data_IF_339111957928
#
_entry.id   IF_339111957928
#
_cell.length_a   1.000
_cell.length_b   1.000
_cell.length_c   1.000
_cell.angle_alpha   90.00
_cell.angle_beta   90.00
_cell.angle_gamma   90.00
#
_symmetry.space_group_name_H-M   'P 1'
#
loop_
_entity.id
_entity.type
_entity.pdbx_description
1 polymer ?
#
# COMPACT_ATOMS: atom_id res chain seq x y z
N UNK A 1 -24.29 21.56 -8.43
CA UNK A 1 -22.78 20.96 -8.57
C UNK A 1 -21.89 21.90 -8.70
N UNK A 2 -20.60 21.69 -8.80
CA UNK A 2 -19.12 22.71 -9.17
C UNK A 2 -19.54 22.58 -10.58
N UNK A 3 -19.62 24.00 -11.35
CA UNK A 3 -18.86 23.69 -13.11
C UNK A 3 -17.48 23.32 -12.90
N UNK A 4 -17.63 22.55 -14.28
CA UNK A 4 -16.12 22.01 -14.84
C UNK A 4 -15.17 23.02 -15.19
N UNK A 5 -15.16 24.07 -15.56
CA UNK A 5 -14.71 25.28 -15.41
C UNK A 5 -13.92 25.57 -14.11
N UNK A 6 -14.61 25.45 -13.05
CA UNK A 6 -14.12 26.28 -11.97
C UNK A 6 -13.53 25.12 -11.20
N UNK A 7 -13.77 23.83 -11.34
CA UNK A 7 -13.18 22.80 -11.01
C UNK A 7 -11.40 22.75 -11.34
N UNK A 8 -11.92 22.51 -12.97
CA UNK A 8 -10.03 23.04 -13.65
C UNK A 8 -9.41 24.20 -12.72
N UNK A 9 -9.98 25.29 -12.54
CA UNK A 9 -9.01 26.57 -12.01
C UNK A 9 -8.86 26.21 -10.95
N UNK A 10 -9.73 25.60 -10.27
CA UNK A 10 -9.06 25.05 -8.86
C UNK A 10 -8.32 23.93 -8.92
N UNK A 11 -7.74 22.98 -9.48
CA UNK A 11 -7.15 22.38 -9.52
C UNK A 11 -5.42 23.12 -10.28
N UNK A 12 -5.41 23.72 -11.49
CA UNK A 12 -4.51 24.33 -11.68
C UNK A 12 -3.97 25.46 -10.96
N UNK A 13 -4.56 25.64 -9.58
CA UNK A 13 -3.64 26.78 -8.59
C UNK A 13 -3.71 26.43 -7.77
N UNK A 14 -3.44 24.81 -7.51
CA UNK A 14 -3.19 23.84 -6.49
C UNK A 14 -1.95 23.99 -6.63
N UNK A 15 -0.61 24.42 -5.59
CA UNK A 15 1.09 24.49 -5.53
C UNK A 15 1.41 23.45 -4.70
N UNK A 16 2.85 22.96 -5.07
CA UNK A 16 3.41 21.86 -4.08
C UNK A 16 3.42 21.98 -2.74
N UNK A 17 3.44 23.08 -2.04
CA UNK A 17 3.72 23.29 -0.51
C UNK A 17 2.20 23.97 -0.08
N UNK A 18 0.84 23.48 -1.07
CA UNK A 18 -0.38 23.87 -0.08
C UNK A 18 -0.66 22.06 0.42
N UNK A 19 -1.34 22.17 1.01
CA UNK A 19 -1.81 21.13 2.41
C UNK A 19 -2.58 19.91 1.07
N UNK A 20 -1.94 18.80 1.22
CA UNK A 20 -2.80 17.68 0.44
C UNK A 20 -3.87 17.32 1.37
N UNK A 21 -2.99 16.61 2.78
CA UNK A 21 -4.06 15.82 3.57
C UNK A 21 -3.75 16.16 5.21
N UNK A 22 -4.87 15.63 5.94
CA UNK A 22 -4.14 15.72 7.08
C UNK A 22 -4.80 14.31 7.90
N UNK A 23 -3.79 13.57 8.40
CA UNK A 23 -4.29 12.50 8.71
C UNK A 23 -4.15 12.23 10.45
N UNK A 24 -4.68 11.79 10.75
CA UNK A 24 -5.05 11.49 12.46
C UNK A 24 -4.09 10.46 13.11
N UNK A 25 -3.25 10.37 14.07
CA UNK A 25 -2.40 9.18 15.11
C UNK A 25 -3.17 9.54 16.63
N UNK A 26 -2.92 8.67 17.31
CA UNK A 26 -3.64 7.93 18.22
C UNK A 26 -2.82 9.64 19.41
N UNK A 27 -1.87 9.68 19.49
CA UNK A 27 -0.68 10.82 20.24
C UNK A 27 -0.39 10.36 21.43
N UNK A 28 0.88 10.52 21.61
CA UNK A 28 0.94 9.54 23.11
C UNK A 28 0.51 10.02 24.25
N UNK A 29 0.02 11.25 24.31
CA UNK A 29 -1.06 11.42 25.23
C UNK A 29 -2.01 11.60 25.17
N UNK A 30 -2.60 10.56 24.62
CA UNK A 30 -4.40 10.41 24.46
C UNK A 30 -5.35 11.59 23.73
N UNK A 31 -4.54 12.48 23.25
CA UNK A 31 -5.29 13.58 22.40
C UNK A 31 -4.95 13.09 21.15
N UNK A 32 -5.79 12.70 20.12
CA UNK A 32 -5.22 12.47 18.60
C UNK A 32 -4.86 14.28 18.27
N UNK A 33 -3.13 13.79 16.83
CA UNK A 33 -2.62 14.77 16.72
C UNK A 33 -2.77 14.74 15.08
N UNK A 34 -3.35 15.44 14.27
CA UNK A 34 -3.59 15.91 13.36
C UNK A 34 -2.35 15.91 12.03
N UNK A 35 -1.59 14.88 11.28
CA UNK A 35 -0.53 14.99 10.91
C UNK A 35 -0.74 16.10 9.63
N UNK A 36 0.15 16.91 9.32
CA UNK A 36 -0.33 17.58 8.06
C UNK A 36 1.13 17.30 7.12
N UNK A 37 0.41 16.78 5.99
CA UNK A 37 1.34 16.78 4.49
C UNK A 37 1.11 17.94 3.13
N UNK A 38 2.11 18.27 2.48
CA UNK A 38 1.69 18.93 1.32
C UNK A 38 1.99 18.05 0.51
N UNK A 39 1.27 18.63 -0.68
CA UNK A 39 1.40 17.38 -1.86
C UNK A 39 2.78 16.97 -2.66
N UNK A 40 3.77 18.21 -2.42
CA UNK A 40 5.24 17.92 -2.90
C UNK A 40 5.64 16.69 -1.92
N UNK A 41 5.34 16.52 -0.46
CA UNK A 41 5.58 15.65 0.36
C UNK A 41 5.19 14.20 -0.44
N UNK A 42 4.20 14.42 -0.21
CA UNK A 42 3.12 13.01 -0.96
C UNK A 42 3.81 12.60 -2.33
N UNK A 43 3.79 13.01 -2.87
CA UNK A 43 4.36 13.14 -4.62
C UNK A 43 5.76 12.16 -4.22
N UNK A 44 6.66 12.88 -3.81
CA UNK A 44 7.85 12.81 -3.40
C UNK A 44 8.50 11.00 -2.75
N UNK A 45 7.32 11.37 -1.83
CA UNK A 45 7.64 9.87 -1.10
C UNK A 45 7.43 8.53 -1.75
N UNK A 46 6.17 8.83 -2.56
CA UNK A 46 5.50 8.11 -3.15
C UNK A 46 5.25 7.67 -4.49
N UNK A 47 6.61 8.31 -5.04
CA UNK A 47 7.33 8.52 -6.38
C UNK A 47 8.29 7.71 -6.17
N UNK A 48 9.32 7.86 -5.14
CA UNK A 48 10.23 7.48 -4.85
C UNK A 48 9.95 5.48 -4.23
N UNK A 49 9.04 5.22 -3.45
CA UNK A 49 8.44 4.38 -2.76
C UNK A 49 8.28 3.53 -3.97
N UNK A 50 7.12 4.17 -5.23
CA UNK A 50 6.79 3.61 -6.33
C UNK A 50 8.02 2.87 -7.04
N UNK A 51 8.84 3.88 -7.94
CA UNK A 51 10.15 3.45 -7.94
C UNK A 51 10.91 2.36 -7.60
N UNK A 52 11.02 2.04 -6.11
CA UNK A 52 12.02 1.24 -5.41
C UNK A 52 11.26 0.00 -5.61
N UNK A 53 9.66 0.11 -5.57
CA UNK A 53 9.42 -1.21 -5.04
C UNK A 53 9.11 -1.64 -6.95
N UNK A 54 9.16 -0.91 -7.84
CA UNK A 54 9.28 -1.72 -9.30
C UNK A 54 7.82 -1.51 -9.61
N UNK A 55 6.54 -0.77 -8.74
CA UNK A 55 5.32 -0.43 -9.44
C UNK A 55 4.88 -0.05 -10.95
N UNK A 56 4.38 -0.73 -11.63
CA UNK A 56 4.06 -0.84 -12.97
C UNK A 56 2.73 -0.25 -13.38
N UNK A 57 2.47 -0.14 -14.99
CA UNK A 57 1.01 0.11 -15.60
C UNK A 57 0.29 -1.03 -15.27
N UNK A 58 1.27 -2.23 -15.95
CA UNK A 58 0.53 -3.66 -15.72
C UNK A 58 0.41 -4.24 -14.77
N UNK A 59 0.79 -3.33 -13.08
CA UNK A 59 0.29 -4.27 -11.82
C UNK A 59 -1.38 -4.11 -11.64
N UNK A 60 -1.92 -5.36 -10.79
CA UNK A 60 -2.90 -5.21 -9.81
C UNK A 60 -2.95 -4.77 -8.94
N UNK A 61 -3.32 -3.94 -8.32
CA UNK A 61 -2.77 -4.03 -6.80
C UNK A 61 -4.21 -4.06 -5.98
N UNK A 62 -3.78 -5.16 -5.34
CA UNK A 62 -4.96 -4.90 -4.30
C UNK A 62 -4.46 -4.02 -3.06
N UNK A 63 -5.58 -3.20 -2.64
CA UNK A 63 -5.30 -2.32 -1.87
C UNK A 63 -6.00 -2.97 -0.31
N UNK A 64 -5.95 -3.41 0.80
CA UNK A 64 -6.17 -3.78 1.72
C UNK A 64 -6.44 -2.84 3.03
N UNK A 65 -5.16 -2.26 2.91
CA UNK A 65 -4.74 -1.05 4.04
C UNK A 65 -5.80 -0.05 4.02
N UNK A 66 -6.47 0.79 4.72
CA UNK A 66 -7.79 1.97 4.67
C UNK A 66 -6.83 2.59 4.21
N UNK A 67 -8.22 3.53 3.55
CA UNK A 67 -7.57 4.95 2.86
C UNK A 67 -7.46 6.06 3.74
N UNK A 68 -8.34 5.65 5.42
CA UNK A 68 -7.84 6.94 6.00
C UNK A 68 -6.77 6.58 7.02
N UNK A 69 -6.04 5.71 6.63
CA UNK A 69 -4.36 5.15 6.90
C UNK A 69 -3.77 5.54 5.60
N UNK A 70 -2.42 6.48 6.54
CA UNK A 70 -1.27 6.89 5.02
C UNK A 70 -0.70 6.35 4.11
N UNK A 71 -0.47 4.41 4.18
CA UNK A 71 -0.44 3.28 3.79
C UNK A 71 -1.64 3.16 2.62
N UNK A 72 -2.81 2.65 2.71
CA UNK A 72 -3.85 2.47 2.02
C UNK A 72 -4.20 3.98 0.93
N UNK A 73 -3.87 5.44 1.64
CA UNK A 73 -4.43 6.17 0.67
C UNK A 73 -2.97 6.26 0.02
N UNK A 74 -1.97 7.10 0.21
CA UNK A 74 -0.53 6.74 -0.18
C UNK A 74 -0.03 6.30 -1.02
N UNK A 75 0.67 4.81 -0.47
CA UNK A 75 1.05 3.67 -1.18
C UNK A 75 0.33 2.65 -1.81
N UNK A 76 -1.73 2.87 -1.93
CA UNK A 76 -2.36 2.04 -2.33
C UNK A 76 -2.76 3.19 -3.52
N UNK A 77 -3.49 4.02 -3.06
CA UNK A 77 -4.28 5.06 -4.08
C UNK A 77 -3.42 5.74 -4.83
N UNK A 78 -2.74 6.87 -4.15
CA UNK A 78 -1.75 7.88 -4.69
C UNK A 78 -0.89 7.45 -5.41
N UNK A 79 0.39 6.33 -5.16
CA UNK A 79 1.09 5.72 -6.09
C UNK A 79 0.58 5.22 -7.00
N UNK A 80 -0.51 4.10 -6.97
CA UNK A 80 -1.14 3.45 -8.25
C UNK A 80 -1.80 4.56 -9.05
N UNK A 81 -2.12 5.47 -8.78
CA UNK A 81 -2.66 6.51 -9.90
C UNK A 81 -1.37 7.23 -10.65
N UNK A 82 -0.26 7.40 -10.07
CA UNK A 82 1.18 8.09 -10.69
C UNK A 82 1.83 6.94 -11.60
N UNK A 83 1.64 5.76 -11.37
CA UNK A 83 2.24 4.73 -12.04
C UNK A 83 1.09 4.20 -13.13
N UNK A 84 -0.50 4.28 -12.99
CA UNK A 84 -1.36 4.08 -13.91
C UNK A 84 -1.83 2.36 -13.64
N UNK A 85 -1.12 2.24 -12.72
CA UNK A 85 -1.77 0.55 -11.94
C UNK A 85 -3.09 0.68 -12.08
N UNK A 86 -3.93 -0.72 -11.98
CA UNK A 86 -4.77 -0.83 -11.65
C UNK A 86 -5.01 -0.90 -10.31
N UNK A 87 -5.73 -0.42 -9.19
CA UNK A 87 -6.22 0.03 -8.17
C UNK A 87 -7.07 -0.81 -7.68
N UNK A 88 -7.33 -2.08 -7.36
CA UNK A 88 -8.26 -2.81 -6.58
C UNK A 88 -8.80 -2.65 -5.26
N UNK A 89 -9.51 -1.58 -4.41
CA UNK A 89 -9.84 -1.40 -3.33
C UNK A 89 -10.43 -3.25 -2.76
N UNK A 90 -10.23 -3.17 -1.52
CA UNK A 90 -10.85 -4.45 -0.22
C UNK A 90 -11.19 -3.30 0.66
N UNK A 91 -12.66 -3.54 0.98
CA UNK A 91 -13.42 -2.55 1.99
C UNK A 91 -13.01 -3.14 3.25
N UNK A 92 -13.23 -4.84 3.21
CA UNK A 92 -12.99 -5.13 4.49
C UNK A 92 -11.79 -6.42 4.31
N UNK A 93 -11.16 -6.38 5.15
CA UNK A 93 -10.18 -7.70 5.19
C UNK A 93 -10.67 -8.98 5.96
N UNK A 94 -10.75 -9.84 4.77
CA UNK A 94 -11.29 -11.48 4.95
C UNK A 94 -10.29 -12.68 4.21
N UNK A 95 -9.45 -13.13 4.74
CA UNK A 95 -8.60 -14.17 4.21
C UNK A 95 -9.18 -14.33 2.77
N UNK A 96 -9.92 -15.33 3.15
CA UNK A 96 -11.11 -15.97 1.94
C UNK A 96 -11.18 -15.40 0.75
N UNK A 97 -11.49 -14.41 1.10
CA UNK A 97 -12.29 -13.33 0.47
C UNK A 97 -10.79 -12.70 -0.61
N UNK A 98 -9.53 -12.12 0.22
CA UNK A 98 -8.81 -12.09 -0.53
C UNK A 98 -7.89 -13.05 -1.28
N UNK A 99 -8.11 -14.04 -0.63
CA UNK A 99 -7.66 -15.20 -1.88
C UNK A 99 -8.67 -15.68 -3.36
N UNK A 100 -9.72 -15.90 -2.95
CA UNK A 100 -10.93 -15.60 -3.88
C UNK A 100 -10.71 -14.88 -5.12
N UNK A 101 -10.20 -13.45 -4.85
CA UNK A 101 -9.75 -12.05 -5.59
C UNK A 101 -8.29 -12.39 -5.84
N UNK A 102 -7.27 -12.75 -4.83
CA UNK A 102 -6.43 -12.81 -6.19
C UNK A 102 -6.51 -13.97 -7.28
N UNK A 103 -7.27 -15.04 -7.28
CA UNK A 103 -7.14 -16.07 -8.34
C UNK A 103 -7.61 -15.27 -9.39
N UNK A 104 -9.11 -14.76 -8.87
CA UNK A 104 -10.04 -14.53 -10.07
C UNK A 104 -9.55 -13.21 -10.77
N UNK A 105 -8.63 -11.85 -10.25
CA UNK A 105 -8.82 -11.17 -10.39
C UNK A 105 -6.73 -10.62 -10.98
N UNK A 106 -6.36 -11.94 -10.82
CA UNK A 106 -4.98 -12.08 -10.96
C UNK A 106 -4.04 -10.91 -10.31
N UNK A 107 -4.37 -10.33 -9.07
CA UNK A 107 -3.66 -10.05 -8.25
C UNK A 107 -2.03 -10.06 -8.48
N UNK A 108 -1.35 -8.84 -8.27
CA UNK A 108 0.17 -8.91 -8.45
C UNK A 108 0.87 -8.18 -7.67
N UNK A 109 0.02 -7.31 -6.79
CA UNK A 109 0.96 -6.63 -5.96
C UNK A 109 0.22 -6.39 -4.36
N UNK A 110 0.28 -7.21 -3.55
CA UNK A 110 -0.33 -7.39 -2.39
C UNK A 110 0.09 -6.44 -1.36
N UNK A 111 0.70 -5.16 -1.10
CA UNK A 111 0.92 -4.82 0.50
C UNK A 111 0.46 -4.88 1.76
N UNK A 112 0.85 -4.83 2.81
CA UNK A 112 0.17 -5.53 4.16
C UNK A 112 1.06 -5.62 5.19
N UNK A 113 0.47 -5.86 6.32
CA UNK A 113 1.26 -5.92 7.51
C UNK A 113 1.34 -7.41 7.77
N UNK A 114 2.20 -7.96 8.70
CA UNK A 114 2.64 -8.89 8.66
C UNK A 114 1.48 -10.02 9.04
N UNK A 115 0.35 -9.92 9.66
CA UNK A 115 -0.54 -10.31 9.93
C UNK A 115 -1.73 -10.64 9.09
N UNK A 116 -1.18 -10.03 8.10
CA UNK A 116 -2.26 -10.22 7.02
C UNK A 116 -1.55 -11.27 6.75
N UNK A 117 -0.44 -11.66 6.19
CA UNK A 117 0.35 -12.29 5.25
C UNK A 117 0.05 -13.84 6.31
N UNK A 118 -0.21 -13.60 7.70
CA UNK A 118 -0.07 -15.17 8.50
C UNK A 118 -1.75 -15.41 8.41
N UNK A 119 -2.66 -14.46 8.40
CA UNK A 119 -3.98 -15.03 7.92
C UNK A 119 -4.33 -15.79 6.46
N UNK A 120 -3.81 -15.05 5.65
CA UNK A 120 -3.30 -15.74 4.74
C UNK A 120 -2.95 -17.49 4.35
N UNK A 121 -1.83 -17.41 4.99
CA UNK A 121 -1.39 -18.57 5.03
C UNK A 121 -1.63 -19.64 6.02
N UNK A 122 -2.56 -19.17 7.07
CA UNK A 122 -3.18 -19.93 7.81
C UNK A 122 -4.55 -20.63 7.31
N UNK A 123 -4.97 -20.36 6.01
CA UNK A 123 -6.14 -19.82 5.49
C UNK A 123 -6.73 -21.74 4.95
N UNK A 124 -7.58 -22.47 5.49
CA UNK A 124 -7.53 -24.09 5.17
C UNK A 124 -7.91 -24.02 3.65
N UNK A 125 -8.35 -23.18 3.28
CA UNK A 125 -8.48 -23.32 1.79
C UNK A 125 -7.41 -22.28 0.66
N UNK A 126 -6.26 -22.28 1.58
CA UNK A 126 -5.34 -21.52 0.32
C UNK A 126 -5.18 -22.22 -0.65
N UNK A 127 -4.47 -23.59 -1.05
CA UNK A 127 -4.70 -24.86 -1.70
C UNK A 127 -5.12 -25.19 -2.82
N UNK A 128 -6.72 -24.40 -2.70
CA UNK A 128 -7.58 -24.27 -3.64
C UNK A 128 -7.59 -23.21 -5.00
N UNK A 129 -6.80 -21.86 -4.06
CA UNK A 129 -6.60 -20.88 -5.16
C UNK A 129 -5.13 -20.60 -5.90
N UNK A 130 -5.21 -19.95 -6.86
CA UNK A 130 -4.26 -20.12 -7.61
C UNK A 130 -3.76 -18.54 -7.73
N UNK A 131 -2.24 -18.71 -6.71
CA UNK A 131 -2.27 -17.62 -6.61
C UNK A 131 -0.79 -17.57 -6.65
N UNK A 132 -0.56 -17.87 -8.72
CA UNK A 132 0.60 -17.67 -9.09
C UNK A 132 0.80 -15.95 -9.88
N UNK A 133 -0.15 -15.48 -9.77
CA UNK A 133 0.12 -13.79 -10.41
C UNK A 133 0.47 -12.95 -9.17
N UNK A 134 0.70 -13.38 -7.87
CA UNK A 134 1.38 -12.76 -6.57
C UNK A 134 3.12 -12.53 -7.24
N UNK A 135 3.67 -11.62 -7.23
CA UNK A 135 5.25 -11.14 -7.80
C UNK A 135 5.22 -10.03 -6.71
N UNK A 136 5.09 -9.16 -6.06
CA UNK A 136 5.06 -8.01 -5.10
C UNK A 136 4.03 -7.98 -3.91
N UNK A 137 5.13 -8.42 -2.50
CA UNK A 137 4.91 -7.85 -1.21
C UNK A 137 5.49 -6.83 -1.02
N UNK A 138 4.94 -5.78 0.43
CA UNK A 138 5.79 -5.17 0.76
C UNK A 138 5.27 -5.17 2.55
N UNK A 139 5.10 -5.49 3.10
CA UNK A 139 5.35 -5.26 4.78
C UNK A 139 6.28 -4.21 5.81
N UNK A 140 5.44 -4.40 6.60
CA UNK A 140 6.21 -3.62 8.01
C UNK A 140 5.13 -2.75 8.70
N UNK A 141 5.42 -1.81 9.88
CA UNK A 141 4.47 -1.84 11.05
C UNK A 141 4.81 -2.31 11.72
N UNK A 142 5.23 -3.45 11.92
CA UNK A 142 5.49 -4.56 13.19
C UNK A 142 6.99 -5.47 12.73
N UNK A 143 7.02 -6.04 13.78
CA UNK A 143 7.90 -6.84 13.46
C UNK A 143 7.90 -8.01 12.96
N UNK A 144 8.35 -8.25 11.70
CA UNK A 144 8.28 -9.14 10.62
C UNK A 144 9.07 -9.90 10.56
N UNK A 145 8.82 -11.38 11.56
CA UNK A 145 10.00 -12.63 11.31
C UNK A 145 10.32 -12.81 9.72
N UNK A 146 11.88 -13.20 10.03
CA UNK A 146 12.28 -13.93 8.87
C UNK A 146 11.83 -15.26 8.20
N UNK A 147 11.17 -16.09 9.01
CA UNK A 147 10.60 -16.99 8.70
C UNK A 147 8.82 -16.70 8.16
N UNK A 148 8.65 -15.67 8.33
CA UNK A 148 7.10 -15.00 7.84
C UNK A 148 8.12 -14.83 6.19
N UNK A 149 9.03 -14.20 5.82
CA UNK A 149 8.85 -13.95 5.00
C UNK A 149 9.51 -14.50 3.79
N UNK A 150 10.55 -16.17 4.08
CA UNK A 150 10.45 -17.43 3.29
C UNK A 150 8.98 -18.05 3.16
N UNK A 151 8.56 -17.89 3.94
CA UNK A 151 6.94 -18.68 3.70
C UNK A 151 5.82 -17.60 3.00
N UNK A 152 6.29 -16.47 3.03
CA UNK A 152 5.97 -15.58 1.93
C UNK A 152 6.04 -15.88 0.49
N UNK A 153 7.55 -15.88 -0.04
CA UNK A 153 8.05 -16.61 -1.14
C UNK A 153 7.23 -17.40 -1.55
N UNK A 154 7.77 -18.74 -0.76
CA UNK A 154 7.52 -20.29 -0.92
C UNK A 154 6.14 -20.72 -1.17
N UNK A 155 5.12 -20.16 0.15
CA UNK A 155 3.92 -21.04 0.05
C UNK A 155 2.94 -19.42 -0.20
N UNK A 156 2.95 -18.37 -0.59
CA UNK A 156 2.26 -17.20 -1.25
C UNK A 156 3.11 -17.33 -2.69
N UNK A 157 4.01 -17.55 -2.89
CA UNK A 157 4.40 -17.17 -4.40
C UNK A 157 5.01 -15.67 -4.67
N UNK A 158 4.72 -14.98 -3.85
CA UNK A 158 5.91 -13.52 -4.28
C UNK A 158 7.19 -13.73 -4.42
N UNK A 159 7.59 -13.14 -6.07
CA UNK A 159 9.18 -12.86 -6.31
C UNK A 159 9.24 -12.33 -5.83
N UNK A 160 9.25 -11.21 -5.18
CA UNK A 160 9.62 -9.62 -4.32
C UNK A 160 8.90 -9.82 -3.33
N UNK A 161 9.46 -9.67 -2.03
CA UNK A 161 9.42 -9.32 -0.50
C UNK A 161 10.15 -8.70 -0.24
N UNK A 162 9.50 -7.12 0.28
CA UNK A 162 10.45 -5.95 0.80
C UNK A 162 9.56 -5.71 2.23
N UNK A 163 10.64 -5.05 3.23
CA UNK A 163 10.25 -4.75 4.70
C UNK A 163 10.28 -2.92 4.14
N UNK A 164 9.42 -2.83 4.77
CA UNK A 164 9.47 -0.73 4.93
C UNK A 164 9.32 -0.43 6.04
N UNK A 165 10.08 0.55 7.04
CA UNK A 165 9.73 1.36 8.12
C UNK A 165 9.12 2.66 7.79
N UNK A 166 8.20 3.18 8.60
CA UNK A 166 7.91 4.63 8.91
C UNK A 166 6.40 5.10 9.61
N UNK A 167 6.61 5.80 9.41
CA UNK A 167 5.75 6.97 10.32
C UNK A 167 4.45 7.82 9.76
N UNK A 168 3.63 8.17 9.83
CA UNK A 168 2.55 9.19 9.98
C UNK A 168 2.96 10.38 9.41
N UNK A 169 4.00 10.80 10.63
CA UNK A 169 4.78 11.69 11.15
C UNK A 169 5.41 11.95 9.60
N UNK A 170 6.22 11.47 8.85
CA UNK A 170 7.02 11.07 8.16
C UNK A 170 6.67 10.85 6.34
N UNK A 171 5.27 10.97 6.48
CA UNK A 171 4.63 10.92 5.28
C UNK A 171 4.35 9.45 4.62
N UNK A 172 5.02 8.41 5.87
CA UNK A 172 4.72 7.18 5.60
C UNK A 172 5.48 5.99 5.41
N UNK A 173 6.60 6.29 5.09
CA UNK A 173 7.50 6.16 4.71
C UNK A 173 9.08 6.41 4.90
N UNK A 174 10.04 6.17 5.30
CA UNK A 174 11.40 6.79 6.17
C UNK A 174 12.45 5.51 5.61
N UNK A 175 12.17 4.33 5.63
CA UNK A 175 13.31 3.56 4.69
C UNK A 175 12.80 2.34 4.49
N UNK A 176 13.28 1.47 3.40
CA UNK A 176 12.69 0.65 3.02
C UNK A 176 14.05 -0.54 2.46
N UNK A 177 13.66 -1.53 2.24
CA UNK A 177 14.94 -2.95 2.09
C UNK A 177 14.53 -2.29 0.22
N UNK A 178 15.02 -2.68 -0.79
CA UNK A 178 15.34 -2.85 -2.47
C UNK A 178 15.18 -4.58 -2.53
N UNK A 179 15.19 -4.10 -3.91
CA UNK A 179 14.92 -5.84 -5.03
C UNK A 179 16.17 -6.29 -4.90
N UNK A 180 16.69 -7.67 -4.00
CA UNK A 180 18.31 -7.71 -4.29
C UNK A 180 18.58 -7.29 -2.81
N UNK A 181 18.07 -6.83 -1.71
CA UNK A 181 18.70 -6.84 -0.46
C UNK A 181 18.22 -8.01 0.43
N UNK A 182 19.48 -8.75 1.07
CA UNK A 182 19.79 -9.66 1.54
C UNK A 182 18.55 -9.60 3.13
#
# INVERSE_FOLDING_TARGET
GVAASVAAARAAAVRPDDLSDIIYTSGTTGRAKGVMCSHAQSVRVFRVWADTVGLAAEDRYLVVAPFFHTFGYKAGFLAGLMTGCAVLPQAVFDAGAVLARIAAEHITVLPGPPTLYQSLLAHPERAQHDLGSLRLAVTGAAVVPVELVHRMRDDLGFDTVLTAYGLTESTGVVTMCRPGDD
#
